data_IF_927004164740
#
_entry.id   IF_927004164740
#
_cell.length_a   1.000
_cell.length_b   1.000
_cell.length_c   1.000
_cell.angle_alpha   90.00
_cell.angle_beta   90.00
_cell.angle_gamma   90.00
#
_symmetry.space_group_name_H-M   'P 1'
#
loop_
_entity.id
_entity.type
_entity.pdbx_description
1 polymer ?
#
# COMPACT_ATOMS: atom_id res chain seq x y z
N UNK A 1 -2.34 -2.95 24.59
CA UNK A 1 -3.80 -2.23 23.80
C UNK A 1 -3.46 -0.71 23.60
N UNK A 2 -2.66 -0.13 22.62
CA UNK A 2 -2.59 1.29 22.34
C UNK A 2 -4.18 1.67 21.77
N UNK A 3 -4.32 2.58 22.63
CA UNK A 3 -5.70 2.86 22.30
C UNK A 3 -5.35 4.23 21.36
N UNK A 4 -5.92 4.31 20.00
CA UNK A 4 -5.08 5.30 19.23
C UNK A 4 -5.99 6.54 19.62
N UNK A 5 -5.82 7.48 19.74
CA UNK A 5 -6.54 8.75 19.45
C UNK A 5 -7.57 8.96 17.99
N UNK A 6 -8.81 9.43 18.30
CA UNK A 6 -9.40 9.60 17.16
C UNK A 6 -8.54 10.59 16.40
N UNK A 7 -7.69 11.23 17.03
CA UNK A 7 -6.62 12.21 15.55
C UNK A 7 -6.27 11.50 15.10
N UNK A 8 -5.27 10.39 15.74
CA UNK A 8 -4.41 9.39 15.09
C UNK A 8 -4.84 8.86 13.71
N UNK A 9 -6.26 8.53 14.13
CA UNK A 9 -7.13 7.48 13.42
C UNK A 9 -7.68 8.20 11.97
N UNK A 10 -7.91 9.48 12.12
CA UNK A 10 -8.77 10.63 11.25
C UNK A 10 -7.41 11.13 10.28
N UNK A 11 -6.24 11.27 10.63
CA UNK A 11 -4.73 11.29 10.16
C UNK A 11 -4.36 10.14 8.96
N UNK A 12 -4.46 9.36 9.83
CA UNK A 12 -4.26 7.62 9.10
C UNK A 12 -5.22 7.90 7.55
N UNK A 13 -6.35 7.94 8.10
CA UNK A 13 -7.77 7.53 7.41
C UNK A 13 -7.84 9.42 5.58
N UNK A 14 -7.32 10.27 6.51
CA UNK A 14 -6.92 11.27 5.67
C UNK A 14 -6.01 10.48 4.08
N UNK A 15 -4.83 10.46 5.25
CA UNK A 15 -3.38 10.55 4.42
C UNK A 15 -3.90 9.01 3.62
N UNK A 16 -4.62 8.29 3.65
CA UNK A 16 -4.58 6.75 2.93
C UNK A 16 -5.71 6.73 1.33
N UNK A 17 -6.76 8.13 1.67
CA UNK A 17 -7.95 7.99 1.36
C UNK A 17 -7.70 8.07 -0.59
N UNK A 18 -6.94 8.60 -1.54
CA UNK A 18 -6.51 8.87 -2.19
C UNK A 18 -6.43 7.50 -2.90
N UNK A 19 -6.21 6.62 -2.56
CA UNK A 19 -5.58 5.37 -2.55
C UNK A 19 -6.72 4.29 -2.78
N UNK A 20 -6.82 4.52 -4.24
CA UNK A 20 -8.32 3.91 -4.71
C UNK A 20 -7.94 2.03 -4.67
N UNK A 21 -6.75 1.34 -4.33
CA UNK A 21 -6.64 -0.18 -4.32
C UNK A 21 -7.02 -0.26 -2.71
N UNK A 22 -7.76 -1.00 -2.07
CA UNK A 22 -8.06 -1.61 -1.00
C UNK A 22 -7.09 -2.20 -0.01
N UNK A 23 -6.43 -3.40 -0.34
CA UNK A 23 -5.14 -3.56 -0.35
C UNK A 23 -4.28 -3.00 -0.16
N UNK A 24 -3.23 -2.19 -0.64
CA UNK A 24 -2.57 -0.81 -0.62
C UNK A 24 -2.53 -0.10 0.41
N UNK A 25 -3.88 0.26 0.34
CA UNK A 25 -4.32 1.61 1.41
C UNK A 25 -4.29 1.20 2.25
N UNK A 26 -4.73 -0.44 2.68
CA UNK A 26 -4.49 -1.21 4.18
C UNK A 26 -2.88 -1.19 4.65
N UNK A 27 -2.54 -1.91 3.39
CA UNK A 27 -1.02 -1.60 4.02
C UNK A 27 0.21 -0.70 4.18
N UNK A 28 -0.55 1.04 3.34
CA UNK A 28 0.35 2.01 2.91
C UNK A 28 -0.33 2.57 4.76
N UNK A 29 -1.12 2.45 5.25
CA UNK A 29 -2.39 2.80 6.34
C UNK A 29 -1.46 1.94 7.86
N UNK A 30 -0.94 0.69 7.26
CA UNK A 30 -0.30 0.29 8.56
C UNK A 30 1.07 0.81 8.88
N UNK A 31 1.84 0.94 7.63
CA UNK A 31 3.23 1.25 7.17
C UNK A 31 3.36 2.32 7.86
N UNK A 32 1.89 3.79 8.06
CA UNK A 32 2.22 4.83 8.37
C UNK A 32 1.94 4.98 10.00
N UNK A 33 1.34 3.81 10.18
CA UNK A 33 0.83 3.67 11.70
C UNK A 33 1.84 3.37 12.32
N UNK A 34 2.77 2.34 11.70
CA UNK A 34 3.88 2.06 12.64
C UNK A 34 5.08 3.12 12.79
N UNK A 35 5.45 4.04 11.87
CA UNK A 35 6.04 5.01 11.51
C UNK A 35 5.68 6.25 12.61
N UNK A 36 4.12 6.27 12.86
CA UNK A 36 3.53 7.24 14.31
C UNK A 36 4.11 6.97 15.51
N UNK A 37 3.73 5.37 15.41
CA UNK A 37 4.09 4.90 16.85
C UNK A 37 5.82 4.98 17.02
N UNK A 38 6.21 4.85 16.30
CA UNK A 38 7.89 4.91 16.34
C UNK A 38 8.65 6.50 16.22
N UNK A 39 7.70 6.84 16.22
CA UNK A 39 7.87 8.77 16.37
C UNK A 39 7.68 8.83 17.92
N UNK A 40 6.51 8.67 18.42
CA UNK A 40 5.72 8.95 19.51
C UNK A 40 6.84 7.74 20.44
N UNK A 41 7.08 6.81 20.21
CA UNK A 41 8.44 5.92 21.73
C UNK A 41 9.24 6.64 21.32
N UNK A 42 10.12 6.91 20.40
CA UNK A 42 10.87 7.82 20.55
C UNK A 42 11.11 9.44 20.99
N UNK A 43 10.08 10.07 20.95
CA UNK A 43 9.61 11.35 22.03
C UNK A 43 9.67 10.90 23.31
N UNK A 44 8.89 9.70 23.64
CA UNK A 44 8.85 9.63 24.61
C UNK A 44 10.25 9.13 25.81
N UNK A 45 11.49 8.56 24.69
CA UNK A 45 12.54 8.12 25.30
C UNK A 45 13.34 9.28 25.71
N UNK A 46 12.95 10.48 24.48
CA UNK A 46 14.12 11.43 24.57
C UNK A 46 13.31 12.24 25.94
N UNK A 47 11.90 12.20 26.25
CA UNK A 47 11.49 12.79 27.14
C UNK A 47 10.48 12.53 27.52
N UNK A 48 11.19 12.00 29.06
CA UNK A 48 10.50 10.75 29.79
C UNK A 48 9.31 11.33 30.74
N UNK A 49 9.18 12.57 31.21
CA UNK A 49 8.05 12.75 31.49
C UNK A 49 6.69 13.53 30.57
N UNK A 50 7.19 13.47 29.18
CA UNK A 50 6.10 13.60 28.23
C UNK A 50 4.97 12.65 28.29
N UNK A 51 3.49 12.58 28.36
CA UNK A 51 2.74 12.20 28.51
C UNK A 51 2.21 11.44 26.87
N UNK A 52 2.16 9.84 27.21
CA UNK A 52 1.99 9.16 25.87
C UNK A 52 1.04 10.24 24.46
N UNK A 53 0.28 10.76 25.12
CA UNK A 53 -0.84 11.42 24.45
C UNK A 53 -0.35 12.98 23.40
N UNK A 54 0.49 13.83 24.54
CA UNK A 54 1.44 14.49 23.95
C UNK A 54 2.79 14.06 22.92
N UNK A 55 3.68 13.32 22.89
CA UNK A 55 4.19 12.43 22.55
C UNK A 55 3.47 11.91 20.94
N UNK A 56 2.15 11.00 20.91
CA UNK A 56 1.11 11.12 20.07
C UNK A 56 1.20 12.56 19.09
N UNK A 57 0.37 13.36 19.54
CA UNK A 57 0.06 15.25 19.13
C UNK A 57 1.44 15.63 18.21
N UNK A 58 2.48 15.42 19.12
CA UNK A 58 3.97 16.30 18.49
C UNK A 58 4.13 15.28 17.10
N UNK A 59 3.97 13.76 17.55
CA UNK A 59 4.60 12.66 15.98
C UNK A 59 3.49 12.82 15.43
N UNK A 60 2.22 13.34 15.26
CA UNK A 60 1.42 13.95 14.03
C UNK A 60 1.60 14.87 13.35
N UNK A 61 2.13 16.04 14.25
CA UNK A 61 3.03 17.74 13.02
C UNK A 61 4.16 17.15 12.91
N UNK A 62 4.81 16.13 13.57
CA UNK A 62 5.76 16.43 12.84
C UNK A 62 5.65 15.45 11.29
N UNK A 63 4.61 14.28 11.56
CA UNK A 63 4.74 14.08 10.34
C UNK A 63 3.57 15.43 8.83
N UNK A 64 3.43 15.90 9.48
CA UNK A 64 3.22 17.14 7.92
C UNK A 64 1.53 17.02 7.99
N UNK A 65 0.99 17.63 6.81
CA UNK A 65 -0.25 17.65 6.35
C UNK A 65 -0.21 16.19 5.97
N UNK A 66 -2.00 15.54 6.25
CA UNK A 66 -2.02 14.44 5.57
C UNK A 66 -2.64 14.09 4.50
N UNK A 67 -3.16 15.26 3.80
CA UNK A 67 -3.48 15.90 2.38
C UNK A 67 -2.56 15.74 1.46
N UNK A 68 -1.07 16.35 2.10
CA UNK A 68 -0.37 16.63 1.69
C UNK A 68 0.58 15.30 0.87
N UNK A 69 0.88 14.25 2.07
CA UNK A 69 1.12 12.51 2.03
C UNK A 69 0.23 12.01 1.22
N UNK A 70 -1.16 12.20 1.15
CA UNK A 70 -2.18 11.90 0.70
C UNK A 70 -1.38 11.39 -0.92
N UNK A 71 -1.66 13.21 -1.39
CA UNK A 71 -1.68 13.19 -2.65
C UNK A 71 0.14 12.23 -3.61
N UNK A 72 0.75 12.50 -2.59
CA UNK A 72 2.10 12.04 -3.14
C UNK A 72 1.97 10.42 -3.17
N UNK A 73 1.26 9.70 -1.69
CA UNK A 73 1.18 8.53 -2.04
C UNK A 73 -0.16 7.91 -3.01
N UNK A 74 -1.10 8.93 -3.63
CA UNK A 74 -1.78 8.81 -4.64
C UNK A 74 -1.17 8.55 -5.86
N UNK A 75 0.07 9.23 -6.15
CA UNK A 75 0.82 9.99 -7.12
C UNK A 75 1.54 8.44 -7.40
N UNK A 76 2.28 8.00 -6.40
CA UNK A 76 3.05 6.95 -6.24
C UNK A 76 1.99 5.15 -7.04
N UNK A 77 1.24 5.38 -6.10
CA UNK A 77 0.01 4.13 -6.24
C UNK A 77 -0.84 4.21 -6.91
N UNK A 78 -0.83 4.50 -8.41
CA UNK A 78 -1.60 5.14 -9.31
C UNK A 78 -2.60 3.88 -10.08
N UNK A 79 -3.38 3.33 -9.89
CA UNK A 79 -4.37 2.20 -10.21
C UNK A 79 -4.05 1.83 -11.35
N UNK A 80 -3.74 2.30 -12.54
CA UNK A 80 -3.36 1.78 -13.36
C UNK A 80 -2.02 0.53 -13.87
N UNK A 81 -1.04 0.91 -12.66
CA UNK A 81 -0.15 0.25 -12.02
C UNK A 81 -0.24 -1.30 -11.98
N UNK A 82 -1.16 -1.39 -10.89
CA UNK A 82 -1.90 -2.34 -10.61
C UNK A 82 -2.64 -3.01 -11.64
N UNK A 83 -3.55 -2.73 -12.77
CA UNK A 83 -4.26 -3.12 -13.82
C UNK A 83 -3.43 -3.34 -14.43
N UNK A 84 -1.93 -2.87 -14.93
CA UNK A 84 -0.71 -3.16 -16.05
C UNK A 84 -0.51 -4.19 -15.37
N UNK A 85 0.07 -4.37 -14.11
CA UNK A 85 0.55 -5.52 -13.50
C UNK A 85 -0.23 -7.22 -13.43
N UNK A 86 -1.88 -6.84 -13.76
CA UNK A 86 -2.39 -8.10 -13.49
C UNK A 86 -2.78 -7.67 -14.98
N UNK A 87 -2.96 -7.13 -15.92
CA UNK A 87 -2.93 -7.47 -17.69
C UNK A 87 -1.94 -8.17 -17.90
N UNK A 88 -0.58 -7.64 -17.82
CA UNK A 88 0.66 -8.64 -17.66
C UNK A 88 0.18 -10.37 -17.05
N UNK A 89 -0.12 -10.26 -16.32
CA UNK A 89 -0.05 -11.56 -16.13
C UNK A 89 -1.06 -12.29 -16.74
N UNK A 90 -2.42 -12.03 -17.08
CA UNK A 90 -3.49 -12.36 -18.11
C UNK A 90 -2.66 -12.66 -19.93
N UNK A 91 -1.58 -11.58 -20.40
CA UNK A 91 -1.24 -11.69 -21.09
C UNK A 91 -0.01 -12.83 -21.58
N UNK A 92 0.33 -12.94 -20.13
CA UNK A 92 1.55 -14.30 -20.59
C UNK A 92 1.03 -15.65 -20.28
N UNK A 93 -0.16 -15.33 -19.70
CA UNK A 93 -0.92 -16.87 -19.77
C UNK A 93 -1.72 -17.23 -20.79
N UNK A 94 -2.29 -16.11 -21.41
CA UNK A 94 -2.69 -16.58 -22.78
C UNK A 94 -1.75 -16.58 -23.50
N UNK A 95 -0.73 -16.11 -24.06
CA UNK A 95 0.88 -16.40 -24.92
C UNK A 95 0.99 -17.78 -24.30
N UNK A 96 1.42 -18.30 -23.21
CA UNK A 96 1.62 -19.80 -22.83
C UNK A 96 0.68 -20.49 -23.37
N UNK A 97 -0.71 -20.17 -23.39
CA UNK A 97 -1.69 -21.07 -24.05
C UNK A 97 -1.67 -21.24 -25.23
N UNK A 98 -1.32 -20.20 -25.56
CA UNK A 98 -1.28 -19.88 -27.45
C UNK A 98 -0.11 -20.76 -28.09
N UNK A 99 0.96 -20.77 -27.43
CA UNK A 99 2.33 -21.62 -27.60
C UNK A 99 2.08 -23.13 -27.31
N UNK A 100 1.23 -23.42 -26.52
CA UNK A 100 0.89 -24.66 -26.02
C UNK A 100 -0.22 -25.30 -27.25
N UNK A 101 -1.06 -24.69 -27.46
CA UNK A 101 -2.06 -24.94 -28.32
C UNK A 101 -1.48 -24.76 -29.98
N UNK A 102 -0.54 -24.37 -30.10
CA UNK A 102 0.00 -24.45 -31.43
C UNK A 102 0.70 -25.62 -31.63
N UNK A 103 1.84 -25.94 -30.63
CA UNK A 103 2.29 -26.86 -30.08
C UNK A 103 1.56 -28.85 -30.30
N UNK A 104 0.43 -28.26 -29.58
CA UNK A 104 -0.50 -29.48 -29.70
C UNK A 104 -0.82 -29.85 -31.23
N UNK A 105 -1.20 -28.71 -31.66
CA UNK A 105 -1.94 -29.12 -32.77
C UNK A 105 -0.88 -29.58 -34.06
N UNK A 106 0.55 -29.10 -34.13
CA UNK A 106 1.34 -29.23 -34.71
C UNK A 106 2.36 -30.90 -34.57
N UNK A 107 1.79 -30.93 -33.26
CA UNK A 107 2.25 -32.61 -33.17
C UNK A 107 1.00 -33.73 -33.34
N UNK A 108 -0.68 -33.41 -33.90
CA UNK A 108 -1.12 -33.74 -33.99
C UNK A 108 -1.17 -33.89 -35.34
N UNK A 109 -1.17 -32.84 -36.07
CA UNK A 109 -0.86 -32.86 -37.54
C UNK A 109 0.30 -34.02 -37.95
N UNK A 110 1.51 -33.41 -37.44
CA UNK A 110 2.35 -34.85 -37.87
C UNK A 110 1.96 -36.22 -37.10
N UNK A 111 1.53 -36.31 -36.67
CA UNK A 111 0.90 -37.67 -36.22
C UNK A 111 -0.26 -38.38 -36.99
N UNK A 112 -0.85 -37.62 -38.13
CA UNK A 112 -1.68 -37.78 -39.25
C UNK A 112 -0.98 -38.48 -40.43
N UNK A 113 0.32 -37.78 -40.22
CA UNK A 113 1.04 -38.39 -41.44
C UNK A 113 1.80 -39.33 -41.47
#
# INVERSE_FOLDING_TARGET
>A
MSQKSGAAAQWLDEAVKGIRFGPDRAAVRAELEAHLEDKAADLQRIFPDMLPEDAEARALEDMGDPAEIGKELARIHRPWLGYLWRASKWIAILFLCHICFSFFIQRFHIGRL
#
